data_IF_357109174297
#
_entry.id   IF_357109174297
#
_cell.length_a   1.000
_cell.length_b   1.000
_cell.length_c   1.000
_cell.angle_alpha   90.00
_cell.angle_beta   90.00
_cell.angle_gamma   90.00
#
_symmetry.space_group_name_H-M   'P 1'
#
loop_
_entity.id
_entity.type
_entity.pdbx_description
1 polymer ?
#
# COMPACT_ATOMS: atom_id res chain seq x y z
N UNK A 1 6.94 -12.15 -56.24
CA UNK A 1 7.26 -11.98 -54.30
C UNK A 1 7.37 -10.71 -54.20
N UNK A 2 6.29 -10.47 -53.66
CA UNK A 2 5.59 -8.91 -52.95
C UNK A 2 4.55 -9.14 -51.89
N UNK A 3 4.10 -9.26 -51.46
CA UNK A 3 3.37 -9.20 -50.02
C UNK A 3 3.55 -9.87 -48.81
N UNK A 4 4.70 -9.33 -48.18
CA UNK A 4 5.00 -9.59 -46.86
C UNK A 4 5.88 -8.02 -46.42
N UNK A 5 5.15 -7.08 -45.90
CA UNK A 5 6.07 -5.90 -45.07
C UNK A 5 4.97 -5.10 -44.39
N UNK A 6 3.95 -4.95 -44.58
CA UNK A 6 3.21 -4.48 -43.29
C UNK A 6 2.53 -5.12 -42.16
N UNK A 7 3.53 -5.29 -41.39
CA UNK A 7 2.94 -6.03 -40.01
C UNK A 7 3.98 -5.51 -39.13
N UNK A 8 4.86 -4.75 -39.13
CA UNK A 8 6.42 -4.58 -38.30
C UNK A 8 6.15 -2.77 -37.83
N UNK A 9 5.08 -1.92 -38.53
CA UNK A 9 4.80 -0.55 -38.46
C UNK A 9 3.85 -0.24 -37.08
N UNK A 10 3.20 -1.16 -36.65
CA UNK A 10 2.03 -0.70 -35.65
C UNK A 10 2.93 -0.88 -33.80
N UNK A 11 3.51 -1.59 -33.94
CA UNK A 11 3.91 -2.21 -32.40
C UNK A 11 5.03 -0.46 -31.70
N UNK A 12 5.94 -0.31 -32.47
CA UNK A 12 6.72 1.42 -32.26
C UNK A 12 5.75 2.62 -31.76
N UNK A 13 4.67 2.69 -32.21
CA UNK A 13 3.52 3.96 -32.31
C UNK A 13 3.14 3.73 -30.25
N UNK A 14 2.84 3.00 -30.12
CA UNK A 14 2.27 2.57 -28.71
C UNK A 14 3.24 2.60 -27.57
N UNK A 15 4.14 2.69 -27.69
CA UNK A 15 5.47 3.58 -26.59
C UNK A 15 5.79 5.14 -26.22
N UNK A 16 5.18 5.48 -27.86
CA UNK A 16 5.58 7.34 -27.36
C UNK A 16 4.13 8.16 -27.08
N UNK A 17 3.30 6.89 -26.78
CA UNK A 17 1.67 7.47 -26.70
C UNK A 17 2.16 8.29 -25.01
N UNK A 18 2.26 6.48 -24.25
CA UNK A 18 2.59 6.74 -22.93
C UNK A 18 3.64 7.93 -21.93
N UNK A 19 4.55 8.01 -22.80
CA UNK A 19 5.74 8.76 -22.38
C UNK A 19 5.16 10.19 -22.47
N UNK A 20 4.31 10.66 -23.46
CA UNK A 20 3.96 11.81 -23.71
C UNK A 20 2.85 12.02 -22.61
N UNK A 21 2.17 10.82 -22.02
CA UNK A 21 0.98 11.59 -21.14
C UNK A 21 1.65 11.64 -20.07
N UNK A 22 2.80 10.89 -19.62
CA UNK A 22 3.57 11.43 -18.30
C UNK A 22 4.04 12.85 -18.29
N UNK A 23 4.53 13.47 -19.45
CA UNK A 23 5.22 14.44 -19.40
C UNK A 23 4.50 15.23 -19.28
N UNK A 24 3.02 15.33 -20.00
CA UNK A 24 2.10 16.37 -19.72
C UNK A 24 1.59 16.44 -18.40
N UNK A 25 1.61 15.33 -17.60
CA UNK A 25 0.78 15.19 -16.57
C UNK A 25 2.43 15.79 -15.60
N UNK A 26 3.45 15.34 -15.70
CA UNK A 26 4.17 16.09 -14.26
C UNK A 26 5.71 16.54 -14.71
N UNK A 27 5.23 17.03 -16.30
CA UNK A 27 6.49 18.24 -17.26
C UNK A 27 6.20 19.45 -16.13
N UNK A 28 5.60 19.67 -15.36
CA UNK A 28 5.59 21.17 -14.10
C UNK A 28 5.90 20.99 -12.99
N UNK A 29 6.05 19.13 -12.67
CA UNK A 29 7.33 19.43 -11.48
C UNK A 29 8.40 19.27 -11.41
N UNK A 30 8.67 20.09 -10.40
CA UNK A 30 10.74 20.22 -10.09
C UNK A 30 11.02 18.55 -10.44
N UNK A 31 12.39 18.60 -10.96
CA UNK A 31 12.99 17.20 -11.31
C UNK A 31 13.01 16.29 -10.67
N UNK A 32 13.57 16.48 -9.20
CA UNK A 32 13.59 15.71 -8.26
C UNK A 32 12.10 15.07 -7.66
N UNK A 33 11.29 15.63 -7.90
CA UNK A 33 10.05 15.08 -7.44
C UNK A 33 8.93 14.44 -8.85
N UNK A 34 9.40 14.95 -10.21
CA UNK A 34 8.88 14.18 -11.03
C UNK A 34 8.93 12.56 -11.26
N UNK A 35 9.72 11.94 -10.39
CA UNK A 35 9.75 10.66 -10.00
C UNK A 35 8.83 10.07 -9.49
N UNK A 36 8.08 10.76 -8.23
CA UNK A 36 6.97 10.61 -7.49
C UNK A 36 5.76 10.59 -8.27
N UNK A 37 5.49 11.81 -8.88
CA UNK A 37 4.67 11.92 -10.30
C UNK A 37 4.11 10.77 -10.34
N UNK A 38 5.18 10.51 -11.49
CA UNK A 38 5.40 9.55 -12.70
C UNK A 38 4.60 8.44 -11.98
N UNK A 39 4.89 7.75 -10.69
CA UNK A 39 4.88 6.72 -10.31
C UNK A 39 3.61 6.46 -9.48
N UNK A 40 3.21 7.79 -8.91
CA UNK A 40 1.64 8.33 -8.68
C UNK A 40 0.90 8.24 -9.80
N UNK A 41 0.90 8.53 -11.12
CA UNK A 41 0.58 8.32 -12.45
C UNK A 41 0.14 7.29 -12.58
N UNK A 42 1.32 6.28 -12.71
CA UNK A 42 1.44 4.95 -13.12
C UNK A 42 0.59 3.98 -12.29
N UNK A 43 0.56 3.85 -10.93
CA UNK A 43 -0.90 3.79 -9.92
C UNK A 43 -2.01 4.24 -9.94
N UNK A 44 -2.52 5.28 -10.13
CA UNK A 44 -3.79 6.04 -10.42
C UNK A 44 -4.14 5.03 -11.64
N UNK A 45 -3.60 5.40 -13.37
CA UNK A 45 -3.79 4.53 -14.34
C UNK A 45 -3.89 3.42 -14.79
N UNK A 46 -2.60 2.88 -14.02
CA UNK A 46 -2.15 1.26 -15.08
C UNK A 46 -1.92 0.26 -13.49
N UNK A 47 -2.53 1.02 -12.13
CA UNK A 47 -2.61 0.08 -11.21
C UNK A 47 -4.13 -0.98 -11.29
N UNK A 48 -3.75 -2.05 -10.20
CA UNK A 48 -5.13 -2.77 -9.76
C UNK A 48 -5.66 -2.20 -9.01
N UNK A 49 -7.09 -2.61 -8.71
CA UNK A 49 -8.00 -2.28 -7.92
C UNK A 49 -7.86 -2.86 -6.63
N UNK A 50 -7.47 -2.46 -5.25
CA UNK A 50 -7.76 -3.28 -3.73
C UNK A 50 -8.79 -2.84 -2.95
N UNK A 51 -9.31 -4.10 -2.47
CA UNK A 51 -9.95 -3.80 -1.41
C UNK A 51 -9.04 -4.39 0.18
N UNK A 52 -8.84 -3.50 0.62
CA UNK A 52 -8.54 -3.35 2.06
C UNK A 52 -9.57 -3.82 3.01
N UNK A 53 -9.34 -5.09 4.12
CA UNK A 53 -9.85 -5.37 4.86
C UNK A 53 -9.25 -5.57 5.83
N UNK A 54 -9.15 -4.84 7.23
CA UNK A 54 -8.72 -4.72 8.80
C UNK A 54 -9.19 -5.62 9.72
N UNK A 55 -8.79 -6.17 10.42
CA UNK A 55 -9.10 -7.37 11.90
C UNK A 55 -8.74 -6.97 13.44
N UNK A 56 -6.82 -7.05 13.27
CA UNK A 56 -6.28 -7.69 14.16
C UNK A 56 -5.16 -6.67 14.17
N UNK A 57 -5.12 -5.81 15.30
CA UNK A 57 -4.31 -5.53 16.37
C UNK A 57 -3.44 -5.98 17.50
N UNK A 58 -2.57 -6.17 17.00
CA UNK A 58 -1.86 -7.13 18.44
C UNK A 58 -0.84 -6.58 19.16
N UNK A 59 -1.02 -5.92 20.64
CA UNK A 59 -0.06 -5.33 21.53
C UNK A 59 0.92 -6.55 21.72
N UNK A 60 2.38 -5.97 21.68
CA UNK A 60 3.55 -6.84 22.34
C UNK A 60 3.47 -7.15 23.92
N UNK A 61 3.25 -8.25 24.10
CA UNK A 61 2.90 -8.69 25.20
C UNK A 61 4.19 -8.91 26.47
N UNK A 62 5.32 -8.79 25.50
CA UNK A 62 6.14 -8.12 26.36
C UNK A 62 6.33 -7.25 26.99
N UNK A 63 5.85 -5.86 26.19
CA UNK A 63 5.53 -4.48 26.07
C UNK A 63 4.50 -3.94 27.47
N UNK A 64 3.94 -4.87 26.95
CA UNK A 64 2.08 -4.64 28.00
C UNK A 64 1.79 -5.23 28.55
N UNK A 65 1.33 -4.62 29.92
CA UNK A 65 0.96 -5.57 30.76
C UNK A 65 -0.55 -6.35 30.82
N UNK A 66 -0.90 -7.38 30.97
CA UNK A 66 -2.15 -7.93 30.97
C UNK A 66 -3.26 -7.19 31.37
N UNK A 67 -3.19 -6.26 32.23
CA UNK A 67 -4.27 -5.73 32.65
C UNK A 67 -4.54 -4.18 31.49
N UNK A 68 -3.84 -3.60 30.86
CA UNK A 68 -3.99 -2.77 30.02
C UNK A 68 -3.66 -3.48 28.71
N UNK A 69 -3.68 -4.21 28.34
CA UNK A 69 -3.92 -5.35 27.11
C UNK A 69 -5.93 -5.55 27.17
N UNK A 70 -6.11 -6.30 28.60
CA UNK A 70 -7.32 -6.06 28.56
C UNK A 70 -8.23 -4.70 28.24
N UNK A 71 -7.68 -4.18 28.57
CA UNK A 71 -8.60 -2.36 28.19
C UNK A 71 -8.65 -1.75 27.01
N UNK A 72 -7.78 -2.52 25.95
CA UNK A 72 -7.43 -2.02 24.69
C UNK A 72 -8.46 -2.93 23.46
N UNK A 73 -8.76 -2.64 22.67
CA UNK A 73 -9.72 -3.21 21.59
C UNK A 73 -8.24 -3.50 20.47
N UNK A 74 -8.04 -4.95 20.54
CA UNK A 74 -7.43 -5.75 19.26
C UNK A 74 -7.98 -6.33 18.08
N UNK A 75 -9.72 -5.89 18.35
CA UNK A 75 -10.60 -6.07 17.04
C UNK A 75 -10.39 -4.76 16.28
N UNK A 76 -9.48 -4.51 15.68
CA UNK A 76 -9.29 -3.49 14.65
C UNK A 76 -9.79 -3.25 13.27
N UNK A 77 -11.20 -3.50 13.31
CA UNK A 77 -12.07 -4.08 12.23
C UNK A 77 -11.92 -2.73 11.43
N UNK A 78 -12.70 -2.38 10.14
CA UNK A 78 -12.49 -1.91 9.61
C UNK A 78 -12.02 -2.07 7.75
N UNK A 79 -11.44 -1.07 7.02
CA UNK A 79 -11.22 -1.26 5.75
C UNK A 79 -11.12 -0.36 4.97
N UNK A 80 -10.67 -0.32 3.32
CA UNK A 80 -10.51 0.93 2.76
C UNK A 80 -10.42 -0.15 1.13
N UNK A 81 -10.34 0.76 0.10
CA UNK A 81 -9.51 1.15 -1.03
C UNK A 81 -8.25 1.45 -1.18
N UNK A 82 -7.86 0.59 -2.30
CA UNK A 82 -6.46 1.23 -2.63
C UNK A 82 -6.26 1.11 -4.60
N UNK A 83 -5.01 0.98 -4.64
CA UNK A 83 -4.46 0.83 -5.95
C UNK A 83 -3.57 0.45 -5.74
N UNK A 84 -2.39 -1.03 -6.67
CA UNK A 84 -1.30 -1.69 -6.20
C UNK A 84 -1.08 -1.91 -7.71
N UNK A 85 0.42 -1.93 -8.09
CA UNK A 85 1.05 -2.23 -9.21
C UNK A 85 2.76 -2.79 -8.87
N UNK A 86 3.01 -4.05 -9.66
CA UNK A 86 4.16 -4.57 -9.37
C UNK A 86 4.92 -3.89 -10.59
N UNK A 87 6.02 -3.10 -10.51
CA UNK A 87 7.34 -2.54 -11.32
C UNK A 87 7.48 -3.15 -12.12
N UNK A 88 8.90 -2.64 -13.17
CA UNK A 88 9.07 -3.45 -14.28
C UNK A 88 10.66 -4.98 -13.18
N UNK A 89 10.49 -4.12 -12.21
CA UNK A 89 11.97 -5.42 -11.52
C UNK A 89 10.76 -6.28 -10.92
N UNK A 90 9.66 -6.26 -10.83
CA UNK A 90 8.47 -7.30 -9.80
C UNK A 90 8.26 -6.74 -8.58
N UNK A 91 8.85 -5.71 -8.16
CA UNK A 91 8.52 -5.02 -6.62
C UNK A 91 7.38 -4.39 -6.96
N UNK A 92 6.74 -4.57 -5.47
CA UNK A 92 5.18 -3.86 -5.46
C UNK A 92 4.88 -2.70 -5.10
N UNK A 93 4.22 -1.93 -5.46
CA UNK A 93 4.13 -0.57 -5.17
C UNK A 93 2.68 -0.05 -4.63
N UNK A 94 1.84 0.52 -3.51
CA UNK A 94 0.28 0.82 -3.92
C UNK A 94 0.35 1.61 -3.20
N UNK A 95 -1.02 2.38 -3.11
CA UNK A 95 -1.51 3.49 -2.69
C UNK A 95 -3.16 3.40 -2.25
N UNK A 96 -2.90 3.01 -0.63
CA UNK A 96 -4.31 2.90 0.19
C UNK A 96 -4.97 4.51 1.21
N UNK A 97 -5.86 3.59 1.07
CA UNK A 97 -7.18 4.73 1.72
C UNK A 97 -8.05 4.01 2.86
N UNK A 98 -7.39 3.22 4.16
CA UNK A 98 -8.82 2.85 5.44
C UNK A 98 -8.81 3.28 6.19
N UNK A 99 -9.82 3.22 7.02
CA UNK A 99 -10.07 3.39 7.96
C UNK A 99 -10.75 2.34 9.19
N UNK A 100 -9.85 2.24 10.24
CA UNK A 100 -10.44 0.87 11.06
C UNK A 100 -10.42 1.50 12.91
N UNK A 101 -10.89 0.44 13.24
CA UNK A 101 -11.24 1.32 15.08
C UNK A 101 -9.85 0.75 15.84
N UNK A 102 -9.39 1.88 16.43
CA UNK A 102 -8.12 2.26 17.26
C UNK A 102 -8.53 1.45 18.46
N UNK A 103 -7.37 0.96 19.64
CA UNK A 103 -7.36 0.73 21.05
C UNK A 103 -8.21 1.35 21.57
N UNK A 104 -8.88 2.64 21.48
CA UNK A 104 -9.33 3.24 21.88
C UNK A 104 -11.14 2.91 21.68
N UNK A 105 -11.05 2.73 20.46
CA UNK A 105 -12.78 2.05 19.72
C UNK A 105 -12.91 3.62 18.65
N UNK A 106 -11.92 4.27 18.96
CA UNK A 106 -12.34 5.33 17.98
C UNK A 106 -11.96 4.95 16.40
N UNK A 107 -12.51 5.53 15.03
CA UNK A 107 -12.39 5.40 14.06
C UNK A 107 -10.58 6.17 13.98
N UNK A 108 -9.91 5.69 13.29
CA UNK A 108 -8.41 6.25 12.91
C UNK A 108 -8.38 5.88 11.08
N UNK A 109 -8.50 7.09 10.49
CA UNK A 109 -8.70 6.79 9.15
C UNK A 109 -6.91 7.21 8.79
N UNK A 110 -6.00 6.41 8.08
CA UNK A 110 -5.29 6.24 7.18
C UNK A 110 -4.84 6.42 6.14
N UNK A 111 -4.27 6.93 5.22
CA UNK A 111 -3.67 7.09 3.75
C UNK A 111 -2.09 7.09 3.58
N UNK A 112 -1.81 6.27 2.78
CA UNK A 112 -0.41 5.55 2.73
C UNK A 112 -0.09 5.11 1.54
N UNK A 113 1.05 5.38 0.94
CA UNK A 113 1.77 4.80 0.21
C UNK A 113 3.09 4.07 0.60
N UNK A 114 3.11 2.51 -0.05
CA UNK A 114 3.70 1.21 0.24
C UNK A 114 4.80 0.73 -0.60
N UNK A 115 5.74 0.57 -0.30
CA UNK A 115 6.76 0.17 -1.35
C UNK A 115 7.43 -1.38 -0.91
N UNK A 116 7.17 -2.57 -1.71
CA UNK A 116 7.57 -3.95 -1.07
C UNK A 116 8.57 -4.20 -2.04
N UNK A 117 9.76 -5.08 -1.32
CA UNK A 117 10.62 -5.78 -2.52
C UNK A 117 10.06 -7.04 -2.64
N UNK A 118 9.90 -7.91 -3.55
CA UNK A 118 9.53 -9.00 -3.71
C UNK A 118 9.81 -10.49 -3.95
N UNK A 119 10.03 -11.22 -3.61
CA UNK A 119 10.23 -12.46 -3.89
C UNK A 119 9.31 -13.55 -4.53
N UNK A 120 9.34 -13.81 -6.00
CA UNK A 120 7.68 -14.39 -6.49
C UNK A 120 8.14 -16.26 -6.51
N UNK A 121 7.78 -16.58 -5.34
CA UNK A 121 8.29 -17.93 -4.77
C UNK A 121 7.18 -18.92 -6.09
N UNK A 122 6.13 -18.63 -6.47
CA UNK A 122 6.06 -19.55 -7.76
C UNK A 122 4.97 -18.32 -8.36
N UNK A 123 4.38 -18.72 -9.76
CA UNK A 123 3.17 -18.08 -10.59
C UNK A 123 2.08 -17.11 -9.45
N UNK A 124 2.09 -17.94 -8.63
CA UNK A 124 0.79 -17.23 -7.93
C UNK A 124 1.51 -17.02 -6.44
N UNK A 125 2.55 -17.42 -5.95
CA UNK A 125 2.57 -17.34 -4.43
C UNK A 125 3.80 -16.10 -4.55
N UNK A 126 3.74 -15.29 -3.78
CA UNK A 126 4.68 -13.82 -3.77
C UNK A 126 4.94 -13.60 -2.26
N UNK A 127 6.07 -13.23 -1.71
CA UNK A 127 6.48 -12.47 -0.55
C UNK A 127 7.31 -11.21 -0.58
N UNK A 128 6.28 -10.21 0.10
CA UNK A 128 6.84 -8.88 -0.34
C UNK A 128 7.34 -8.68 1.45
N UNK A 129 8.48 -7.90 1.46
CA UNK A 129 8.96 -6.67 2.81
C UNK A 129 9.29 -5.64 2.31
N UNK A 130 9.00 -4.63 2.85
CA UNK A 130 9.45 -2.94 3.19
C UNK A 130 9.05 -2.29 3.75
N UNK A 131 8.44 -1.15 3.32
CA UNK A 131 7.64 0.02 3.76
C UNK A 131 6.36 0.56 3.67
N UNK A 132 6.01 1.22 4.63
CA UNK A 132 4.80 2.16 4.40
C UNK A 132 4.87 3.66 4.80
N UNK A 133 4.88 4.82 3.89
CA UNK A 133 4.61 5.94 4.64
C UNK A 133 3.18 6.33 4.47
N UNK A 134 2.67 7.13 5.64
CA UNK A 134 1.12 7.05 5.38
C UNK A 134 1.21 8.94 6.52
N UNK A 135 -0.04 9.03 6.15
CA UNK A 135 -0.98 9.81 7.29
C UNK A 135 -1.94 9.48 8.14
N UNK A 136 -2.08 9.78 8.95
CA UNK A 136 -3.00 8.63 9.80
C UNK A 136 -3.72 10.17 11.00
N UNK A 137 -4.80 9.98 11.46
CA UNK A 137 -5.27 10.74 12.54
C UNK A 137 -6.29 9.80 13.82
N UNK A 138 -5.97 10.23 15.06
CA UNK A 138 -6.69 10.11 16.16
C UNK A 138 -6.80 10.90 17.19
N UNK A 139 -7.98 10.72 17.34
CA UNK A 139 -8.64 11.78 18.35
C UNK A 139 -7.82 11.60 19.72
N UNK A 140 -7.40 10.92 20.29
CA UNK A 140 -6.22 10.72 21.35
C UNK A 140 -4.63 11.31 21.15
N UNK A 141 -4.35 11.52 20.09
CA UNK A 141 -3.35 12.41 19.38
C UNK A 141 -3.31 13.30 18.59
N UNK A 142 -2.96 14.36 19.03
CA UNK A 142 -2.28 15.80 18.56
C UNK A 142 -3.81 16.22 18.41
N UNK A 143 -5.14 15.36 19.27
CA UNK A 143 -6.35 15.95 19.49
C UNK A 143 -6.73 16.21 17.90
N UNK A 144 -6.73 14.77 17.10
CA UNK A 144 -7.49 14.44 15.74
C UNK A 144 -6.65 15.46 14.44
N UNK A 145 -5.29 16.21 15.04
CA UNK A 145 -4.86 16.56 14.02
C UNK A 145 -4.16 15.56 12.92
N UNK A 146 -3.90 15.32 11.85
CA UNK A 146 -3.04 14.49 11.00
C UNK A 146 -1.52 14.83 11.48
N UNK A 147 -1.33 13.43 11.38
CA UNK A 147 0.34 13.31 11.78
C UNK A 147 0.93 12.28 10.63
N UNK A 148 2.46 12.34 10.29
CA UNK A 148 2.88 11.36 9.21
C UNK A 148 3.05 9.79 10.18
N UNK A 149 3.81 9.60 9.53
CA UNK A 149 4.12 8.26 9.88
C UNK A 149 5.40 6.87 8.59
N UNK A 150 5.95 6.38 9.04
CA UNK A 150 6.47 5.22 9.05
C UNK A 150 6.57 4.02 9.29
N UNK A 151 6.01 3.17 8.34
CA UNK A 151 6.31 1.75 9.12
C UNK A 151 6.82 0.40 8.56
N UNK A 152 7.68 -0.26 8.83
CA UNK A 152 7.58 -1.98 8.05
C UNK A 152 6.26 -2.19 7.60
N UNK A 153 6.35 -3.06 6.77
CA UNK A 153 5.49 -3.36 6.07
C UNK A 153 5.48 -5.25 5.69
N UNK A 154 4.92 -6.36 5.84
CA UNK A 154 5.38 -7.51 4.94
C UNK A 154 4.33 -7.95 4.41
N UNK A 155 3.76 -8.86 3.35
CA UNK A 155 3.11 -9.24 3.07
C UNK A 155 3.26 -10.75 2.22
N UNK A 156 2.13 -11.54 2.38
CA UNK A 156 1.86 -13.05 1.74
C UNK A 156 1.15 -12.67 0.79
N UNK A 157 1.26 -12.82 -0.45
CA UNK A 157 0.51 -12.83 -1.79
C UNK A 157 -0.12 -14.82 -2.61
N UNK A 158 -1.15 -15.27 -2.59
CA UNK A 158 -1.40 -16.09 -3.01
C UNK A 158 -2.35 -15.72 -4.15
N UNK A 159 -2.29 -15.47 -5.26
CA UNK A 159 -3.27 -15.26 -6.70
C UNK A 159 -3.85 -13.56 -6.29
N UNK A 160 -4.89 -13.35 -6.20
CA UNK A 160 -5.72 -12.16 -6.07
C UNK A 160 -5.35 -11.64 -4.38
N UNK A 161 -5.15 -12.59 -3.43
CA UNK A 161 -5.55 -12.16 -2.11
C UNK A 161 -4.32 -12.56 -1.59
N UNK A 162 -3.92 -11.05 -0.73
CA UNK A 162 -2.86 -10.99 0.09
C UNK A 162 -2.87 -11.05 1.74
N UNK A 163 -2.39 -11.25 2.62
CA UNK A 163 -2.31 -11.26 4.09
C UNK A 163 -1.10 -10.55 3.94
N UNK A 164 -1.16 -9.03 4.89
CA UNK A 164 -0.14 -8.26 4.88
C UNK A 164 -0.06 -7.88 6.49
N UNK A 165 0.94 -7.39 7.06
CA UNK A 165 1.21 -6.58 8.21
C UNK A 165 2.30 -6.00 8.69
N UNK A 166 2.11 -5.11 9.63
CA UNK A 166 2.58 -3.58 9.44
C UNK A 166 2.92 -3.55 11.05
N UNK A 167 4.16 -3.32 11.89
CA UNK A 167 4.39 -3.20 13.07
C UNK A 167 4.79 -2.03 13.06
N UNK A 168 4.07 -0.70 14.62
CA UNK A 168 4.50 0.15 15.11
C UNK A 168 5.47 0.20 15.68
N UNK A 169 6.68 0.72 15.77
CA UNK A 169 7.32 0.50 16.82
C UNK A 169 7.18 1.98 17.94
N UNK A 170 7.91 1.94 18.98
CA UNK A 170 6.79 2.44 19.93
C UNK A 170 8.09 2.06 21.22
N UNK A 171 8.17 2.83 22.55
CA UNK A 171 9.49 3.17 23.51
C UNK A 171 8.13 2.45 24.17
N UNK A 172 8.41 1.68 25.30
CA UNK A 172 7.57 1.27 26.52
C UNK A 172 6.11 1.26 25.79
N UNK A 173 4.98 1.84 26.71
CA UNK A 173 3.69 1.40 26.48
C UNK A 173 3.07 2.22 25.55
N UNK A 174 3.91 2.76 24.61
CA UNK A 174 3.35 3.61 23.51
C UNK A 174 3.64 3.00 22.33
N UNK A 175 2.94 2.88 21.18
CA UNK A 175 3.20 1.60 19.74
C UNK A 175 3.25 0.05 20.46
N UNK A 176 4.46 -0.63 19.89
CA UNK A 176 4.91 -1.93 19.59
C UNK A 176 3.54 -2.68 19.80
N UNK A 177 3.39 -2.67 18.26
CA UNK A 177 1.70 -3.09 18.12
C UNK A 177 2.00 -3.78 16.65
N UNK A 178 1.59 -4.72 16.56
CA UNK A 178 1.68 -5.48 15.12
C UNK A 178 -0.10 -5.73 14.35
N UNK A 179 -0.31 -4.99 13.27
CA UNK A 179 -1.58 -4.99 12.84
C UNK A 179 -1.63 -5.91 11.27
N UNK A 180 -2.44 -6.32 11.37
CA UNK A 180 -3.16 -7.24 10.46
C UNK A 180 -3.69 -6.85 9.57
N UNK A 181 -3.88 -7.18 8.39
CA UNK A 181 -4.72 -7.00 7.40
C UNK A 181 -5.28 -7.64 5.81
N UNK A 182 -6.28 -7.88 5.40
CA UNK A 182 -6.30 -8.99 4.43
C UNK A 182 -6.29 -7.76 3.11
N UNK A 183 -6.01 -7.76 1.55
CA UNK A 183 -5.96 -7.32 0.87
C UNK A 183 -6.56 -8.06 -0.56
N UNK A 184 -7.69 -7.96 -1.48
CA UNK A 184 -8.10 -8.29 -2.29
C UNK A 184 -7.54 -7.34 -3.70
N UNK A 185 -7.33 -7.90 -4.67
CA UNK A 185 -6.85 -7.47 -5.74
C UNK A 185 -7.89 -8.00 -7.24
N UNK A 186 -8.45 -6.73 -7.70
CA UNK A 186 -9.37 -6.80 -8.55
C UNK A 186 -9.08 -5.70 -9.68
N UNK A 187 -10.02 -6.31 -10.93
CA UNK A 187 -10.44 -5.24 -12.34
C UNK A 187 -11.81 -5.23 -12.62
N UNK A 188 -12.26 -4.06 -12.51
CA UNK A 188 -13.50 -3.66 -13.23
C UNK A 188 -13.24 -4.34 -14.89
N UNK A 189 -14.15 -5.56 -15.21
CA UNK A 189 -14.20 -5.71 -16.72
C UNK A 189 -15.01 -4.64 -17.26
#
# INVERSE_FOLDING_TARGET
MKKTLISFFLLTSLSCAHANQYDEACGGWFSWFQPICYRMHQLWYEGHNELYVTGYAWHNRYTYPKYKINSYNEAAWGGGLGKGLYDEKGDWHGIYTIAFLDSHKNIEPALGYAFLKVAHLSDNTRLGAGYTVLITARPDILHGIPFPGILPWVSLNHRNVTLSATYVPGSGREGNVLFILGKWTFNFM
#
